data_IF_906888292796
#
_entry.id   IF_906888292796
#
_cell.length_a   1.000
_cell.length_b   1.000
_cell.length_c   1.000
_cell.angle_alpha   90.00
_cell.angle_beta   90.00
_cell.angle_gamma   90.00
#
_symmetry.space_group_name_H-M   'P 1'
#
loop_
_entity.id
_entity.type
_entity.pdbx_description
1 polymer ?
#
# COMPACT_ATOMS: atom_id res chain seq x y z
N UNK A 1 -13.66 5.84 -8.28
CA UNK A 1 -12.16 5.18 -8.60
C UNK A 1 -12.25 3.64 -8.95
N UNK A 2 -11.81 2.97 -10.06
CA UNK A 2 -11.64 1.56 -9.98
C UNK A 2 -10.46 1.02 -9.48
N UNK A 3 -10.98 -0.22 -8.25
CA UNK A 3 -9.64 -0.86 -7.90
C UNK A 3 -9.58 -2.13 -8.46
N UNK A 4 -8.55 -2.12 -9.39
CA UNK A 4 -7.91 -3.40 -9.97
C UNK A 4 -7.15 -4.15 -8.52
N UNK A 5 -7.49 -5.87 -8.86
CA UNK A 5 -6.84 -6.54 -8.13
C UNK A 5 -5.30 -6.78 -8.28
N UNK A 6 -4.64 -7.08 -7.28
CA UNK A 6 -3.29 -7.50 -7.26
C UNK A 6 -2.36 -8.24 -8.60
N UNK A 7 -3.62 -9.59 -9.00
CA UNK A 7 -3.84 -10.27 -10.23
C UNK A 7 -3.67 -9.82 -11.15
N UNK A 8 -4.76 -8.60 -11.12
CA UNK A 8 -5.23 -8.08 -12.65
C UNK A 8 -6.61 -8.63 -13.15
N UNK A 9 -7.69 -9.57 -12.58
CA UNK A 9 -8.14 -10.47 -12.72
C UNK A 9 -9.42 -9.73 -12.82
N UNK A 10 -10.05 -8.96 -11.79
CA UNK A 10 -11.07 -8.13 -11.58
C UNK A 10 -10.65 -6.95 -11.03
N UNK A 11 -12.16 -6.17 -10.91
CA UNK A 11 -11.62 -4.74 -10.54
C UNK A 11 -13.02 -4.49 -9.65
N UNK A 12 -13.29 -3.62 -8.58
CA UNK A 12 -14.09 -3.09 -8.10
C UNK A 12 -14.06 -1.48 -7.38
N UNK A 13 -15.49 -0.99 -7.74
CA UNK A 13 -15.70 0.70 -7.54
C UNK A 13 -15.49 1.01 -6.12
N UNK A 14 -14.39 1.78 -5.98
CA UNK A 14 -14.39 2.37 -4.14
C UNK A 14 -15.67 2.95 -4.13
N UNK A 15 -16.72 3.51 -5.01
CA UNK A 15 -17.79 3.77 -4.29
C UNK A 15 -18.64 2.67 -3.35
N UNK A 16 -18.49 1.05 -4.25
CA UNK A 16 -18.99 -0.10 -3.63
C UNK A 16 -18.29 -0.21 -2.40
N UNK A 17 -17.14 0.44 -1.92
CA UNK A 17 -16.10 0.04 -0.69
C UNK A 17 -16.85 0.79 0.43
N UNK A 18 -17.09 -0.60 1.09
CA UNK A 18 -17.82 -0.47 2.43
C UNK A 18 -16.30 0.01 3.72
N UNK A 19 -15.18 -1.09 3.65
CA UNK A 19 -14.45 -1.05 4.23
C UNK A 19 -13.04 -1.78 3.72
N UNK A 20 -12.08 -1.68 3.85
CA UNK A 20 -10.84 -2.18 3.78
C UNK A 20 -10.79 -3.12 4.81
N UNK A 21 -9.95 -4.27 4.82
CA UNK A 21 -9.15 -4.77 5.86
C UNK A 21 -8.37 -5.68 5.38
N UNK A 22 -7.15 -5.96 6.48
CA UNK A 22 -5.47 -6.20 6.19
C UNK A 22 -5.97 -7.77 7.44
N UNK A 23 -6.03 -8.81 6.68
CA UNK A 23 -6.58 -10.27 7.78
C UNK A 23 -5.29 -11.34 7.18
N UNK A 24 -4.90 -11.94 8.44
CA UNK A 24 -3.97 -13.33 8.12
C UNK A 24 -5.47 -14.51 7.24
N UNK A 25 -4.61 -15.01 6.82
CA UNK A 25 -5.61 -16.11 5.79
C UNK A 25 -6.03 -17.47 7.13
N UNK A 26 -6.96 -17.79 7.30
CA UNK A 26 -7.02 -19.06 8.42
C UNK A 26 -6.89 -20.39 7.42
N UNK A 27 -6.87 -20.56 6.16
CA UNK A 27 -6.64 -21.58 5.95
C UNK A 27 -5.31 -21.89 5.27
N UNK A 28 -4.51 -20.62 4.96
CA UNK A 28 -2.82 -20.73 4.56
C UNK A 28 -2.20 -20.27 5.34
N UNK A 29 -1.95 -21.23 6.49
CA UNK A 29 -0.27 -20.17 7.01
C UNK A 29 0.64 -19.05 6.53
N UNK A 30 0.85 -18.46 7.07
CA UNK A 30 2.03 -17.49 6.48
C UNK A 30 1.61 -16.63 5.29
N UNK A 31 0.00 -16.28 4.92
CA UNK A 31 -0.45 -15.62 3.79
C UNK A 31 -1.50 -14.19 4.12
N UNK A 32 -0.97 -13.35 4.24
CA UNK A 32 -2.10 -12.20 4.56
C UNK A 32 -2.81 -11.86 3.76
N UNK A 33 -4.01 -11.17 3.24
CA UNK A 33 -5.08 -10.76 2.70
C UNK A 33 -5.17 -9.11 2.51
N UNK A 34 -5.13 -8.86 1.51
CA UNK A 34 -5.86 -7.18 1.94
C UNK A 34 -7.63 -7.72 1.07
N UNK A 35 -8.27 -7.30 1.87
CA UNK A 35 -9.88 -7.48 1.97
C UNK A 35 -10.44 -6.49 1.09
N UNK A 36 -11.49 -6.56 0.62
CA UNK A 36 -12.47 -5.06 0.00
C UNK A 36 -13.93 -5.92 0.70
N UNK A 37 -14.40 -5.20 1.37
CA UNK A 37 -16.03 -5.28 1.61
C UNK A 37 -16.81 -4.30 0.75
N UNK A 38 -17.64 -5.07 0.03
CA UNK A 38 -18.50 -4.57 -1.25
C UNK A 38 -19.68 -4.57 -0.72
N UNK A 39 -20.66 -3.33 -1.28
CA UNK A 39 -22.23 -3.18 -0.81
C UNK A 39 -22.92 -4.03 -2.14
N UNK A 40 -23.84 -4.80 -2.24
CA UNK A 40 -24.38 -4.91 -3.29
C UNK A 40 -25.67 -4.35 -3.04
N UNK A 41 -26.43 -4.14 -4.55
CA UNK A 41 -27.78 -3.67 -4.33
C UNK A 41 -28.77 -3.43 -3.60
N UNK A 42 -28.95 -5.04 -3.22
CA UNK A 42 -30.13 -5.36 -1.94
C UNK A 42 -29.53 -4.89 -0.47
N UNK A 43 -28.41 -4.53 -0.62
CA UNK A 43 -27.88 -4.04 1.01
C UNK A 43 -27.29 -5.10 1.45
N UNK A 44 -26.89 -6.05 0.94
CA UNK A 44 -26.21 -7.40 1.35
C UNK A 44 -24.55 -7.10 1.05
N UNK A 45 -23.86 -7.41 1.93
CA UNK A 45 -22.66 -7.17 2.11
C UNK A 45 -21.21 -8.06 1.44
N UNK A 46 -20.31 -8.44 0.61
CA UNK A 46 -19.50 -9.38 0.36
C UNK A 46 -17.88 -8.58 0.45
N UNK A 47 -17.37 -9.51 0.78
CA UNK A 47 -15.76 -9.57 1.11
C UNK A 47 -15.64 -10.21 0.33
N UNK A 48 -14.31 -10.01 -0.51
CA UNK A 48 -13.28 -10.36 -1.16
C UNK A 48 -12.10 -10.02 -1.11
N UNK A 49 -10.79 -10.85 -1.05
CA UNK A 49 -9.78 -10.59 -1.33
C UNK A 49 -9.22 -9.79 -2.38
N UNK A 50 -8.57 -8.64 -2.40
CA UNK A 50 -7.94 -7.86 -4.21
C UNK A 50 -6.46 -8.52 -3.87
N UNK A 51 -5.93 -8.46 -2.57
CA UNK A 51 -4.57 -9.11 -2.70
C UNK A 51 -3.86 -10.15 -1.73
N UNK A 52 -2.74 -10.72 -2.02
CA UNK A 52 -2.43 -11.58 -0.97
C UNK A 52 -0.74 -10.89 -0.89
N UNK A 53 0.01 -12.04 0.51
CA UNK A 53 1.42 -11.38 0.56
C UNK A 53 1.71 -12.87 1.25
N UNK A 54 2.92 -12.47 1.24
CA UNK A 54 3.41 -14.23 1.72
C UNK A 54 4.86 -14.25 2.28
N UNK A 55 5.33 -13.19 2.12
CA UNK A 55 6.91 -13.16 2.89
C UNK A 55 6.29 -12.48 4.53
N UNK A 56 7.55 -12.82 5.06
CA UNK A 56 7.70 -12.81 6.43
C UNK A 56 7.31 -11.35 7.12
N UNK A 57 7.35 -10.27 5.92
CA UNK A 57 6.94 -8.80 6.41
C UNK A 57 5.43 -8.24 5.64
N UNK A 58 4.73 -9.72 5.24
CA UNK A 58 3.71 -9.88 4.33
C UNK A 58 2.34 -8.51 5.27
N UNK A 59 2.12 -8.48 6.33
CA UNK A 59 1.46 -7.85 7.24
C UNK A 59 1.54 -6.01 7.08
N UNK A 60 2.88 -5.66 7.30
CA UNK A 60 3.64 -5.01 6.62
C UNK A 60 3.23 -3.79 5.29
N UNK A 61 3.34 -5.11 4.82
CA UNK A 61 3.56 -4.94 3.34
C UNK A 61 1.87 -4.36 3.09
N UNK A 62 1.22 -5.41 3.39
CA UNK A 62 -0.77 -5.57 2.87
C UNK A 62 -0.58 -3.92 3.68
N UNK A 63 -0.74 -3.60 5.14
CA UNK A 63 -0.41 -2.34 5.39
C UNK A 63 -0.20 -1.09 4.42
N UNK A 64 1.01 -1.25 3.58
CA UNK A 64 1.29 -0.76 2.94
C UNK A 64 0.67 -0.21 1.74
N UNK A 65 0.26 -1.26 1.26
CA UNK A 65 -0.28 -1.48 0.09
C UNK A 65 -1.78 -0.88 0.36
N UNK A 66 -2.61 -0.69 1.91
CA UNK A 66 -3.67 -0.17 2.09
C UNK A 66 -3.43 1.19 1.94
N UNK A 67 -2.34 1.59 2.64
CA UNK A 67 -2.14 2.96 2.76
C UNK A 67 -1.78 3.85 0.86
N UNK A 68 -0.98 2.68 0.53
CA UNK A 68 -1.19 3.27 -1.48
C UNK A 68 -2.40 3.47 -1.85
N UNK A 69 -3.47 2.45 -1.94
CA UNK A 69 -4.98 2.37 -1.86
C UNK A 69 -5.43 3.95 -1.77
N UNK A 70 -5.42 4.31 -0.26
CA UNK A 70 -6.36 5.18 0.31
C UNK A 70 -5.82 6.24 -0.18
N UNK A 71 -4.57 6.48 -0.24
CA UNK A 71 -3.72 7.68 -0.79
C UNK A 71 -3.97 8.12 -2.39
N UNK A 72 -4.50 7.15 -3.13
CA UNK A 72 -4.85 7.52 -4.45
C UNK A 72 -6.31 7.57 -4.65
N UNK A 73 -7.25 7.11 -3.70
CA UNK A 73 -8.68 7.28 -3.71
C UNK A 73 -8.81 8.45 -3.19
N UNK A 74 -8.40 9.05 -2.14
CA UNK A 74 -7.96 10.58 -1.74
C UNK A 74 -7.63 11.56 -2.29
N UNK A 75 -6.86 11.44 -2.95
CA UNK A 75 -6.34 12.09 -4.02
C UNK A 75 -6.90 12.28 -5.43
N UNK A 76 -7.80 11.14 -5.92
CA UNK A 76 -8.58 11.42 -7.07
C UNK A 76 -7.63 11.74 -8.21
N UNK A 77 -6.50 12.15 -8.55
CA UNK A 77 -5.98 11.89 -9.44
C UNK A 77 -6.05 10.83 -10.92
N UNK A 78 -6.71 9.39 -10.43
CA UNK A 78 -6.51 8.63 -11.43
C UNK A 78 -7.73 7.89 -11.41
N UNK A 79 -8.60 7.71 -12.43
CA UNK A 79 -9.34 6.87 -12.71
C UNK A 79 -9.35 5.34 -12.33
N UNK A 80 -8.03 4.35 -12.11
CA UNK A 80 -8.14 3.51 -11.11
C UNK A 80 -6.64 3.09 -10.91
N UNK A 81 -6.41 2.41 -10.11
CA UNK A 81 -5.62 2.12 -9.42
C UNK A 81 -5.42 0.42 -9.02
N UNK A 82 -4.14 -0.54 -8.92
CA UNK A 82 -3.94 -1.59 -9.06
C UNK A 82 -3.51 -1.92 -7.88
N UNK A 83 -3.82 -2.55 -6.95
CA UNK A 83 -3.36 -3.63 -5.61
C UNK A 83 -1.86 -3.54 -6.07
N UNK A 84 -0.63 -2.94 -5.22
CA UNK A 84 0.79 -3.59 -5.49
C UNK A 84 1.00 -4.93 -5.17
N UNK A 85 1.71 -5.58 -5.76
CA UNK A 85 2.64 -6.76 -5.22
C UNK A 85 3.38 -6.87 -4.61
N UNK A 86 3.55 -7.22 -3.52
CA UNK A 86 4.98 -7.72 -2.96
C UNK A 86 6.31 -7.16 -2.95
N UNK A 87 6.77 -7.26 -4.76
CA UNK A 87 7.86 -6.89 -4.87
C UNK A 87 7.69 -5.59 -5.40
N UNK A 88 6.36 -4.93 -5.72
CA UNK A 88 6.57 -3.53 -5.66
C UNK A 88 6.28 -2.60 -4.85
N UNK A 89 5.52 -3.50 -3.78
CA UNK A 89 5.46 -2.94 -2.55
C UNK A 89 7.28 -2.48 -1.97
N UNK A 90 8.15 -3.63 -2.11
CA UNK A 90 9.27 -3.64 -1.43
C UNK A 90 10.21 -2.30 -2.49
N UNK A 91 9.72 -2.37 -3.86
CA UNK A 91 10.62 -1.57 -4.48
C UNK A 91 10.24 0.21 -4.05
N UNK A 92 8.71 0.05 -4.20
CA UNK A 92 7.88 1.63 -3.22
C UNK A 92 8.84 1.53 -2.01
N UNK A 93 9.10 0.81 -0.85
CA UNK A 93 9.85 1.38 0.62
C UNK A 93 11.42 1.18 -0.13
N UNK A 94 11.70 0.62 -0.69
CA UNK A 94 13.33 0.72 -1.00
C UNK A 94 13.73 1.94 -1.44
N UNK A 95 12.97 2.76 -2.51
CA UNK A 95 12.70 3.89 -3.10
C UNK A 95 12.52 4.93 -1.99
N UNK A 96 11.52 5.19 -1.08
CA UNK A 96 11.34 5.70 -0.04
C UNK A 96 12.54 5.83 0.59
N UNK A 97 12.94 4.52 1.32
CA UNK A 97 14.19 4.26 2.08
C UNK A 97 15.53 5.21 1.48
N UNK A 98 15.74 5.29 0.24
CA UNK A 98 16.76 6.05 -0.41
C UNK A 98 16.84 7.32 -0.60
N UNK A 99 15.48 8.11 -0.74
CA UNK A 99 15.55 9.29 -0.89
C UNK A 99 15.52 9.56 1.10
N UNK A 100 15.15 9.03 2.06
CA UNK A 100 14.99 9.73 3.44
C UNK A 100 17.08 9.80 3.53
N UNK A 101 17.55 8.54 2.71
CA UNK A 101 19.17 8.27 3.30
C UNK A 101 19.77 9.88 3.10
N UNK A 102 19.13 9.84 1.54
CA UNK A 102 19.55 11.15 0.56
C UNK A 102 19.14 12.42 1.12
N UNK A 103 18.18 12.47 1.87
CA UNK A 103 17.84 13.88 2.64
C UNK A 103 18.80 13.95 3.75
N UNK A 104 18.42 13.02 4.64
CA UNK A 104 19.69 12.41 5.55
C UNK A 104 21.05 13.17 5.70
N UNK A 105 22.22 12.20 4.54
CA UNK A 105 23.31 13.36 4.28
C UNK A 105 23.26 14.35 3.85
N UNK A 106 22.43 15.23 3.26
CA UNK A 106 22.37 16.73 2.48
C UNK A 106 22.34 17.20 4.17
N UNK A 107 22.07 16.91 5.05
CA UNK A 107 21.79 17.35 6.19
C UNK A 107 22.46 17.49 6.91
N UNK A 108 23.46 16.35 7.10
CA UNK A 108 24.95 15.97 7.76
C UNK A 108 25.48 17.14 7.13
N UNK A 109 26.11 16.61 6.02
CA UNK A 109 26.95 17.77 5.47
C UNK A 109 26.56 19.04 5.47
N UNK A 110 25.47 19.45 5.70
CA UNK A 110 25.32 21.11 6.08
C UNK A 110 25.73 21.16 7.49
N UNK A 111 25.17 20.36 8.68
CA UNK A 111 25.65 20.38 9.44
C UNK A 111 27.61 20.93 9.84
N UNK A 112 28.19 19.58 9.45
CA UNK A 112 29.29 19.98 9.42
C UNK A 112 30.05 20.81 8.83
N UNK A 113 29.62 20.93 7.76
CA UNK A 113 29.95 22.43 7.35
C UNK A 113 30.37 23.93 8.45
N UNK A 114 28.85 23.70 8.57
CA UNK A 114 28.27 24.56 9.57
C UNK A 114 29.91 25.15 10.53
N UNK A 115 30.46 24.38 11.31
CA UNK A 115 30.98 23.74 12.40
C UNK A 115 32.36 24.56 12.05
N UNK A 116 32.95 24.25 10.73
CA UNK A 116 34.32 24.58 10.08
C UNK A 116 34.35 26.03 9.57
N UNK A 117 33.13 26.46 9.32
CA UNK A 117 32.79 28.30 9.21
C UNK A 117 33.35 29.17 10.00
N UNK A 118 32.47 28.36 11.27
CA UNK A 118 32.60 29.09 12.22
C UNK A 118 34.34 29.05 12.90
N UNK A 119 35.07 28.76 12.80
CA UNK A 119 36.51 28.38 12.78
C UNK A 119 37.42 29.08 11.89
#
# INVERSE_FOLDING_TARGET
MMILSQDGMFAVNSDNVVMFEVKESETLPHETRLCATILITNGARFSRSIGTFRSPDRTELAKLALDYISFSISTGHKCSVQVPTEDEMRNIQGAKSRKDAARRGKLDDIIKEQPQQDM
#
